data_IF_989616770522
#
_entry.id   IF_989616770522
#
_cell.length_a   1.000
_cell.length_b   1.000
_cell.length_c   1.000
_cell.angle_alpha   90.00
_cell.angle_beta   90.00
_cell.angle_gamma   90.00
#
_symmetry.space_group_name_H-M   'P 1'
#
loop_
_entity.id
_entity.type
_entity.pdbx_description
1 polymer ?
#
# COMPACT_ATOMS: atom_id res chain seq x y z
N UNK A 1 5.47 -18.34 -8.21
CA UNK A 1 4.11 -18.54 -8.75
C UNK A 1 3.60 -17.23 -8.05
N UNK A 2 3.19 -17.59 -6.68
CA UNK A 2 2.51 -16.23 -5.88
C UNK A 2 2.48 -14.84 -6.37
N UNK A 3 3.65 -14.11 -6.52
CA UNK A 3 3.65 -12.64 -7.07
C UNK A 3 2.43 -12.75 -8.87
N UNK A 4 3.04 -13.64 -9.32
CA UNK A 4 2.60 -13.77 -11.10
C UNK A 4 1.04 -13.70 -10.89
N UNK A 5 0.42 -14.92 -9.64
CA UNK A 5 -0.85 -14.89 -9.57
C UNK A 5 -1.57 -14.16 -9.18
N UNK A 6 -0.96 -12.40 -8.42
CA UNK A 6 -1.52 -11.48 -7.30
C UNK A 6 -1.58 -10.46 -8.43
N UNK A 7 -0.62 -10.36 -9.12
CA UNK A 7 -0.50 -9.04 -10.45
C UNK A 7 -1.42 -9.76 -11.67
N UNK A 8 -1.63 -10.78 -11.99
CA UNK A 8 -2.70 -11.28 -12.56
C UNK A 8 -4.26 -11.46 -12.43
N UNK A 9 -4.70 -10.98 -10.63
CA UNK A 9 -6.00 -11.06 -10.53
C UNK A 9 -6.15 -12.58 -10.30
N UNK A 10 -5.47 -13.81 -9.91
CA UNK A 10 -5.62 -15.17 -10.19
C UNK A 10 -5.95 -15.20 -8.62
N UNK A 11 -7.31 -15.20 -7.70
CA UNK A 11 -6.96 -15.51 -6.05
C UNK A 11 -7.36 -17.43 -6.09
N UNK A 12 -7.99 -17.75 -6.88
CA UNK A 12 -8.16 -19.38 -6.90
C UNK A 12 -6.76 -20.14 -7.14
N UNK A 13 -5.77 -19.44 -8.02
CA UNK A 13 -4.39 -19.86 -8.00
C UNK A 13 -3.96 -19.52 -6.93
N UNK A 14 -4.24 -18.68 -6.26
CA UNK A 14 -3.37 -18.66 -5.04
C UNK A 14 -3.86 -19.52 -3.81
N UNK A 15 -5.25 -19.69 -3.81
CA UNK A 15 -5.58 -20.82 -2.94
C UNK A 15 -4.51 -22.40 -3.08
N UNK A 16 -4.64 -23.03 -4.81
CA UNK A 16 -3.83 -23.73 -4.98
C UNK A 16 -2.75 -23.98 -4.51
N UNK A 17 -1.73 -22.42 -4.87
CA UNK A 17 -0.31 -22.20 -3.95
C UNK A 17 -0.56 -22.36 -2.77
N UNK A 18 -1.40 -22.08 -1.73
CA UNK A 18 -1.52 -22.80 -0.62
C UNK A 18 -1.42 -23.81 -0.17
N UNK A 19 -2.51 -24.77 -0.89
CA UNK A 19 -2.68 -26.04 -0.54
C UNK A 19 -1.51 -26.36 -1.10
N UNK A 20 -0.74 -26.44 -1.95
CA UNK A 20 0.57 -27.22 -2.27
C UNK A 20 1.40 -26.64 -1.13
N UNK A 21 1.58 -25.81 -0.15
CA UNK A 21 2.64 -25.29 0.29
C UNK A 21 1.93 -26.49 2.00
N UNK A 22 0.65 -26.65 1.66
CA UNK A 22 0.40 -27.46 2.95
C UNK A 22 0.80 -29.29 3.11
N UNK A 23 0.84 -29.12 1.80
CA UNK A 23 1.18 -30.33 1.17
C UNK A 23 2.66 -31.02 1.73
N UNK A 24 3.80 -29.99 1.90
CA UNK A 24 4.95 -29.59 2.19
C UNK A 24 5.09 -30.57 3.44
N UNK A 25 6.82 -31.15 3.59
CA UNK A 25 6.69 -31.57 4.85
C UNK A 25 7.22 -30.80 5.94
N UNK A 26 7.23 -29.56 5.59
CA UNK A 26 7.77 -28.27 6.41
C UNK A 26 6.70 -26.87 5.95
N UNK A 27 6.42 -27.05 7.53
CA UNK A 27 5.32 -25.84 7.21
C UNK A 27 6.35 -24.55 6.92
N UNK A 28 5.96 -23.65 6.21
CA UNK A 28 5.94 -22.53 5.51
C UNK A 28 5.36 -21.23 5.84
N UNK A 29 5.18 -21.21 6.76
CA UNK A 29 4.19 -20.11 7.78
C UNK A 29 4.47 -18.87 6.71
N UNK A 30 5.53 -18.56 6.87
CA UNK A 30 5.51 -16.88 5.81
C UNK A 30 4.68 -17.43 4.59
N UNK A 31 4.68 -18.53 4.01
CA UNK A 31 4.39 -18.45 2.61
C UNK A 31 2.69 -18.42 2.55
N UNK A 32 2.16 -19.12 3.23
CA UNK A 32 1.31 -19.41 3.97
C UNK A 32 0.42 -17.80 4.05
N UNK A 33 0.92 -17.10 5.08
CA UNK A 33 0.89 -15.26 5.16
C UNK A 33 0.40 -14.58 4.12
N UNK A 34 2.09 -14.60 3.28
CA UNK A 34 2.35 -13.74 2.49
C UNK A 34 1.00 -14.16 1.15
N UNK A 35 0.18 -15.35 1.08
CA UNK A 35 -0.51 -15.82 0.22
C UNK A 35 -1.91 -15.59 0.16
N UNK A 36 -2.00 -15.40 1.60
CA UNK A 36 -3.21 -14.61 2.56
C UNK A 36 -3.43 -13.06 2.28
N UNK A 37 -2.13 -13.23 2.36
CA UNK A 37 -1.91 -10.96 2.44
C UNK A 37 -2.27 -10.92 0.83
N UNK A 38 -2.13 -11.52 0.30
CA UNK A 38 -1.96 -11.48 -1.41
C UNK A 38 -3.51 -11.11 -1.57
N UNK A 39 -4.00 -12.38 -0.98
CA UNK A 39 -5.71 -12.48 -1.48
C UNK A 39 -6.59 -11.28 -0.61
N UNK A 40 -6.02 -10.51 0.54
CA UNK A 40 -6.71 -9.30 1.44
C UNK A 40 -6.70 -8.11 0.68
N UNK A 41 -5.27 -8.25 -0.13
CA UNK A 41 -4.83 -6.85 -0.82
C UNK A 41 -5.43 -6.91 -2.17
N UNK A 42 -6.10 -7.85 -2.95
CA UNK A 42 -7.22 -8.54 -4.22
C UNK A 42 -8.34 -8.04 -3.97
N UNK A 43 -9.07 -7.97 -2.47
CA UNK A 43 -9.86 -7.57 -2.18
C UNK A 43 -10.89 -8.50 -1.78
N UNK A 44 -10.43 -10.03 -1.72
CA UNK A 44 -10.68 -11.00 -1.68
C UNK A 44 -11.05 -11.30 -0.06
N UNK A 45 -11.14 -10.55 1.08
CA UNK A 45 -11.23 -10.98 2.23
C UNK A 45 -11.64 -12.25 2.58
N UNK A 46 -12.55 -12.32 2.59
CA UNK A 46 -13.92 -13.39 3.01
C UNK A 46 -13.33 -14.72 2.03
N UNK A 47 -12.58 -14.41 1.42
CA UNK A 47 -11.72 -16.06 0.55
C UNK A 47 -10.61 -16.53 1.93
N UNK A 48 -9.62 -15.39 1.89
CA UNK A 48 -8.81 -15.28 2.82
C UNK A 48 -9.13 -15.80 4.24
N UNK A 49 -10.34 -15.24 4.80
CA UNK A 49 -10.78 -15.58 6.24
C UNK A 49 -11.13 -16.78 6.29
N UNK A 50 -11.95 -17.52 5.02
CA UNK A 50 -12.56 -18.77 4.83
C UNK A 50 -11.35 -20.41 4.27
N UNK A 51 -10.26 -19.01 4.02
CA UNK A 51 -8.92 -20.63 3.89
C UNK A 51 -8.40 -20.37 5.34
N UNK A 52 -8.15 -19.13 5.77
CA UNK A 52 -7.52 -19.17 7.20
C UNK A 52 -7.83 -19.69 8.28
N UNK A 53 -9.45 -19.83 8.60
CA UNK A 53 -10.05 -20.83 9.28
C UNK A 53 -10.21 -22.40 9.02
N UNK A 54 -10.12 -22.90 8.10
CA UNK A 54 -10.05 -23.91 7.13
C UNK A 54 -8.25 -24.36 7.61
N UNK A 55 -7.51 -23.90 7.14
CA UNK A 55 -6.02 -23.77 7.50
C UNK A 55 -6.19 -24.59 9.06
N UNK A 56 -6.47 -23.67 10.13
CA UNK A 56 -6.50 -23.53 11.72
C UNK A 56 -7.33 -25.10 12.24
N UNK A 57 -8.40 -25.30 11.32
CA UNK A 57 -9.30 -26.31 11.71
C UNK A 57 -8.26 -27.96 11.23
N UNK A 58 -7.64 -27.98 10.30
CA UNK A 58 -7.02 -29.12 9.69
C UNK A 58 -6.29 -29.23 10.24
N UNK A 59 -5.03 -28.56 10.96
CA UNK A 59 -3.58 -28.22 11.17
C UNK A 59 -3.21 -29.11 12.56
N UNK A 60 -2.52 -29.81 12.93
CA UNK A 60 -2.10 -30.51 14.02
C UNK A 60 -1.49 -29.59 14.88
N UNK A 61 -1.76 -30.00 16.23
CA UNK A 61 -1.73 -28.68 17.37
C UNK A 61 0.52 -28.27 17.37
N UNK A 62 0.96 -28.64 17.17
CA UNK A 62 2.22 -28.10 16.97
C UNK A 62 2.29 -27.26 15.57
N UNK A 63 1.75 -27.60 14.34
CA UNK A 63 1.90 -26.35 13.64
C UNK A 63 0.80 -25.05 14.13
N UNK A 64 -0.52 -25.48 14.97
CA UNK A 64 -1.35 -24.74 15.52
C UNK A 64 -0.66 -23.33 16.00
N UNK A 65 0.81 -23.52 16.82
CA UNK A 65 1.42 -22.85 17.82
C UNK A 65 1.85 -21.88 17.15
N UNK A 66 2.31 -22.29 15.79
CA UNK A 66 3.57 -21.46 14.91
C UNK A 66 2.52 -20.65 14.20
N UNK A 67 1.51 -20.94 13.88
CA UNK A 67 0.45 -20.47 13.43
C UNK A 67 -0.51 -19.35 13.86
N UNK A 68 -0.21 -19.65 15.25
CA UNK A 68 -1.39 -18.27 16.15
C UNK A 68 -1.00 -17.37 16.35
N UNK A 69 0.28 -16.54 16.11
CA UNK A 69 0.58 -15.59 16.29
C UNK A 69 0.44 -14.80 14.70
N UNK A 70 1.25 -15.40 13.26
CA UNK A 70 0.66 -15.05 11.97
C UNK A 70 -0.13 -14.69 11.65
N UNK A 71 -1.35 -15.54 12.02
CA UNK A 71 -2.65 -15.45 12.26
C UNK A 71 -4.11 -14.38 12.85
N UNK A 72 -3.57 -14.08 13.99
CA UNK A 72 -3.59 -13.05 15.00
C UNK A 72 -3.53 -11.94 14.01
N UNK A 73 -2.31 -11.60 13.53
CA UNK A 73 -1.84 -10.59 12.63
C UNK A 73 -2.75 -10.20 11.16
N UNK A 74 -2.97 -11.05 10.59
CA UNK A 74 -3.67 -11.17 9.65
C UNK A 74 -5.50 -11.28 10.17
N UNK A 75 -5.53 -11.54 10.72
CA UNK A 75 -7.20 -11.18 11.84
C UNK A 75 -7.27 -9.90 11.78
N UNK A 76 -6.23 -8.80 12.33
CA UNK A 76 -6.35 -7.57 12.64
C UNK A 76 -6.55 -6.73 11.00
N UNK A 77 -5.48 -7.57 9.94
CA UNK A 77 -6.10 -6.92 8.84
C UNK A 77 -7.16 -6.88 7.88
N UNK A 78 -8.10 -8.13 8.37
CA UNK A 78 -8.97 -8.80 7.96
C UNK A 78 -10.30 -8.11 8.81
N UNK A 79 -10.30 -7.16 10.06
CA UNK A 79 -11.23 -6.47 10.71
C UNK A 79 -11.64 -5.44 10.24
N UNK A 80 -12.65 -5.28 9.82
CA UNK A 80 -13.28 -4.02 9.49
C UNK A 80 -14.06 -2.77 10.60
N UNK A 81 -13.42 -1.72 10.17
CA UNK A 81 -14.03 -0.05 11.36
C UNK A 81 -13.11 -0.15 12.75
N UNK A 82 -11.62 -0.71 12.44
CA UNK A 82 -11.21 -0.36 13.76
C UNK A 82 -10.36 1.06 13.21
N UNK A 83 -10.08 1.58 14.34
CA UNK A 83 -9.36 2.72 14.06
C UNK A 83 -7.94 2.26 14.27
N UNK A 84 -7.26 3.26 13.51
CA UNK A 84 -5.74 2.97 13.53
C UNK A 84 -5.23 2.81 14.63
N UNK A 85 -5.56 3.98 15.72
CA UNK A 85 -4.94 3.40 16.66
C UNK A 85 -4.78 2.27 17.57
N UNK A 86 -6.46 1.73 17.63
CA UNK A 86 -6.71 0.17 17.77
C UNK A 86 -5.83 -0.96 17.04
N UNK A 87 -5.12 -0.93 15.30
CA UNK A 87 -4.73 -1.37 15.04
C UNK A 87 -3.52 -1.64 15.60
N UNK A 88 -2.64 -0.73 15.71
CA UNK A 88 -1.81 -0.51 16.02
C UNK A 88 -1.62 -1.02 18.04
N UNK A 89 -2.19 -0.95 19.12
CA UNK A 89 -2.12 -1.34 19.86
C UNK A 89 -2.39 -2.96 20.02
N UNK A 90 -3.42 -3.38 18.97
CA UNK A 90 -3.63 -4.57 18.90
C UNK A 90 -2.16 -5.56 18.45
N UNK A 91 -1.41 -5.01 17.10
CA UNK A 91 -0.21 -5.15 17.12
C UNK A 91 0.67 -4.97 17.62
N UNK A 92 1.29 -4.06 18.88
CA UNK A 92 2.19 -3.84 20.22
C UNK A 92 1.33 -5.18 21.32
N UNK A 93 0.38 -5.46 21.21
CA UNK A 93 -0.48 -6.39 22.22
C UNK A 93 0.40 -8.17 22.41
N UNK A 94 0.48 -8.05 20.33
CA UNK A 94 0.95 -9.57 19.99
C UNK A 94 2.46 -9.54 20.86
N UNK A 95 2.51 -8.74 22.00
CA UNK A 95 4.36 -9.60 22.44
C UNK A 95 5.68 -9.00 21.85
N UNK A 96 5.46 -7.88 21.08
CA UNK A 96 6.76 -7.39 20.04
C UNK A 96 7.69 -6.26 20.80
N UNK A 97 8.42 -6.18 21.22
CA UNK A 97 9.92 -5.44 21.58
C UNK A 97 9.82 -4.39 20.57
N UNK A 98 9.50 -4.61 19.31
CA UNK A 98 9.97 -3.88 18.27
C UNK A 98 9.18 -4.27 16.96
N UNK A 99 8.61 -3.40 15.88
CA UNK A 99 7.70 -4.01 14.71
C UNK A 99 8.55 -4.71 13.86
N UNK A 100 7.95 -5.95 13.47
CA UNK A 100 8.65 -6.71 12.57
C UNK A 100 8.21 -6.40 11.64
N UNK A 101 8.61 -7.13 9.98
CA UNK A 101 8.34 -6.76 8.45
C UNK A 101 6.76 -7.15 8.43
N UNK A 102 6.01 -8.45 9.48
CA UNK A 102 4.69 -8.68 9.07
C UNK A 102 3.98 -7.32 10.30
N UNK A 103 4.04 -7.06 10.83
CA UNK A 103 3.29 -6.05 11.93
C UNK A 103 3.73 -4.84 10.85
N UNK A 104 4.55 -4.31 10.12
CA UNK A 104 4.50 -3.31 9.16
C UNK A 104 3.88 -3.20 7.98
N UNK A 105 3.47 -5.01 7.75
CA UNK A 105 3.00 -4.76 6.38
C UNK A 105 1.25 -4.76 6.51
N UNK A 106 1.07 -5.29 7.65
CA UNK A 106 -0.27 -5.23 8.25
C UNK A 106 -0.83 -3.63 8.63
N UNK A 107 0.03 -2.82 9.56
CA UNK A 107 0.03 -1.76 9.43
C UNK A 107 0.00 -0.90 8.30
N UNK A 108 0.69 -1.08 7.57
CA UNK A 108 1.02 -0.26 6.14
C UNK A 108 -0.31 -0.62 5.16
N UNK A 109 -1.11 -1.52 5.02
CA UNK A 109 -2.11 -2.09 4.64
C UNK A 109 -3.15 -1.25 5.42
N UNK A 110 -3.50 -1.56 6.49
CA UNK A 110 -4.47 -0.66 7.36
C UNK A 110 -4.27 0.84 6.98
N UNK A 111 -3.43 1.58 7.40
CA UNK A 111 -3.18 2.70 6.66
C UNK A 111 -3.21 3.10 5.43
N UNK A 112 -3.34 2.32 4.04
CA UNK A 112 -3.63 2.94 2.91
C UNK A 112 -5.59 2.50 2.90
N UNK A 113 -5.91 1.40 3.66
CA UNK A 113 -7.34 1.14 3.68
C UNK A 113 -7.72 2.89 4.15
N UNK A 114 -7.57 3.43 5.15
CA UNK A 114 -7.90 4.88 6.18
C UNK A 114 -7.77 5.42 4.99
N UNK A 115 -6.90 6.14 4.59
CA UNK A 115 -6.68 7.03 3.63
C UNK A 115 -7.63 6.85 2.20
N UNK A 116 -7.65 5.79 2.07
CA UNK A 116 -8.49 5.75 0.97
C UNK A 116 -9.90 6.14 1.55
N UNK A 117 -10.37 5.42 2.49
CA UNK A 117 -11.92 5.58 3.09
C UNK A 117 -11.71 6.95 3.43
N UNK A 118 -10.93 7.69 3.36
CA UNK A 118 -10.95 9.42 4.02
C UNK A 118 -10.66 9.42 5.40
N UNK A 119 -9.87 8.24 5.72
CA UNK A 119 -10.17 9.05 7.48
C UNK A 119 -7.81 9.41 7.52
N UNK A 120 -7.42 9.99 6.68
CA UNK A 120 -6.20 10.62 6.74
C UNK A 120 -5.92 11.27 7.76
N UNK A 121 -7.03 11.62 9.12
CA UNK A 121 -6.48 12.62 9.81
C UNK A 121 -5.92 11.13 11.23
N UNK A 122 -6.60 10.21 11.20
CA UNK A 122 -6.57 8.95 11.89
C UNK A 122 -4.61 8.87 11.64
N UNK A 123 -4.22 8.82 10.35
CA UNK A 123 -2.76 8.61 10.18
C UNK A 123 -1.89 9.44 10.79
N UNK A 124 -2.23 10.73 10.71
CA UNK A 124 -1.84 12.25 11.02
C UNK A 124 -1.19 12.14 12.66
N UNK A 125 -2.11 11.17 13.12
CA UNK A 125 -2.35 10.92 14.79
C UNK A 125 -1.26 10.09 15.20
N UNK A 126 -1.94 8.44 14.49
CA UNK A 126 -1.12 7.41 14.17
C UNK A 126 0.80 7.52 14.34
N UNK A 127 0.86 8.72 14.22
CA UNK A 127 2.35 8.95 13.59
C UNK A 127 3.08 9.33 14.69
N UNK A 128 2.31 10.00 15.72
CA UNK A 128 2.85 10.35 17.03
C UNK A 128 3.14 9.75 17.95
N UNK A 129 2.26 8.29 18.44
CA UNK A 129 2.43 7.02 18.33
C UNK A 129 3.87 6.08 18.25
N UNK A 130 3.67 6.10 16.64
CA UNK A 130 4.77 5.22 15.90
C UNK A 130 6.09 5.96 16.07
N UNK A 131 6.30 7.26 15.98
CA UNK A 131 7.82 7.85 16.09
C UNK A 131 8.42 7.43 17.49
N UNK A 132 7.64 7.24 18.34
CA UNK A 132 8.37 6.64 20.04
C UNK A 132 8.82 5.30 19.63
N UNK A 133 9.16 4.62 18.53
CA UNK A 133 9.38 3.69 18.41
C UNK A 133 10.67 3.56 17.52
N UNK A 134 11.72 2.79 18.10
CA UNK A 134 12.81 3.14 16.93
C UNK A 134 12.44 2.12 15.75
N UNK A 135 12.87 2.60 14.85
CA UNK A 135 12.50 2.17 13.44
C UNK A 135 13.63 2.16 12.80
N UNK A 136 14.03 0.59 11.64
CA UNK A 136 15.17 0.95 10.43
C UNK A 136 14.34 2.07 9.59
N UNK A 137 15.75 2.80 9.25
CA UNK A 137 15.65 3.81 8.31
C UNK A 137 14.29 3.50 7.21
N UNK A 138 14.68 2.14 6.49
CA UNK A 138 13.40 1.82 5.64
C UNK A 138 12.09 1.66 5.70
N UNK A 139 11.90 1.92 7.50
CA UNK A 139 10.54 1.68 7.63
C UNK A 139 9.95 2.92 8.06
N UNK A 140 10.82 3.69 8.66
CA UNK A 140 10.67 5.12 8.79
C UNK A 140 10.54 5.90 7.56
N UNK A 141 11.09 6.05 6.61
CA UNK A 141 10.86 6.25 5.13
C UNK A 141 9.89 5.97 4.68
N UNK A 142 9.49 4.61 4.73
CA UNK A 142 8.09 4.39 4.46
C UNK A 142 6.79 4.81 5.51
N UNK A 143 7.09 4.49 6.84
CA UNK A 143 6.09 5.40 7.57
C UNK A 143 5.72 7.42 6.95
N UNK A 144 7.05 7.95 7.13
CA UNK A 144 7.07 9.32 6.42
C UNK A 144 6.71 9.67 5.21
N UNK A 145 6.45 8.31 4.62
CA UNK A 145 5.60 8.58 3.12
C UNK A 145 3.90 8.27 3.16
N UNK A 146 3.43 7.54 4.31
CA UNK A 146 1.68 7.72 4.49
C UNK A 146 1.63 8.48 5.43
N UNK A 147 3.02 9.54 6.32
CA UNK A 147 2.44 10.89 6.88
C UNK A 147 1.71 11.75 5.66
N UNK A 148 2.75 12.20 4.90
CA UNK A 148 2.92 13.01 3.85
C UNK A 148 1.77 12.79 3.46
N UNK A 149 1.60 11.67 2.47
CA UNK A 149 0.60 11.14 1.60
C UNK A 149 -1.06 12.05 2.78
N UNK A 150 -1.15 11.60 3.76
CA UNK A 150 -2.13 11.92 4.72
C UNK A 150 -2.25 13.63 4.88
N UNK A 151 -0.90 14.24 5.19
CA UNK A 151 -1.09 15.92 5.19
C UNK A 151 -1.64 16.15 3.79
N UNK A 152 -1.09 15.57 2.72
CA UNK A 152 -1.32 15.70 1.31
C UNK A 152 -2.96 15.69 1.17
N UNK A 153 -3.24 15.05 1.57
CA UNK A 153 -5.05 14.66 1.53
C UNK A 153 -5.92 15.46 2.62
N UNK A 154 -5.24 16.32 3.70
CA UNK A 154 -5.94 16.79 4.53
C UNK A 154 -5.44 18.23 3.99
N UNK A 155 -4.76 18.60 2.84
CA UNK A 155 -4.45 19.77 2.50
C UNK A 155 -3.74 20.68 3.60
N UNK A 156 -3.15 20.00 4.32
CA UNK A 156 -1.55 20.17 5.34
C UNK A 156 -0.77 20.90 4.26
N UNK A 157 -0.46 21.42 4.02
CA UNK A 157 0.47 21.76 2.88
C UNK A 157 1.74 21.93 3.74
N UNK A 158 2.14 22.85 4.97
CA UNK A 158 2.98 23.29 5.21
C UNK A 158 3.92 22.31 6.01
N UNK A 159 3.23 21.48 7.24
CA UNK A 159 3.57 20.05 7.57
C UNK A 159 3.98 18.86 6.22
N UNK A 160 3.19 18.90 5.24
CA UNK A 160 3.84 17.80 4.28
C UNK A 160 5.07 18.36 3.90
N UNK A 161 5.16 19.85 3.89
CA UNK A 161 6.58 20.45 3.38
C UNK A 161 7.56 19.92 4.36
N UNK A 162 6.74 20.24 5.81
CA UNK A 162 8.34 19.98 6.77
C UNK A 162 8.81 18.97 6.96
N UNK A 163 7.88 18.04 6.52
CA UNK A 163 8.36 16.93 6.39
C UNK A 163 9.01 16.06 5.24
N UNK A 164 8.84 16.80 4.10
CA UNK A 164 9.93 16.31 3.10
C UNK A 164 11.06 17.27 3.15
N UNK A 165 11.08 18.07 3.99
CA UNK A 165 12.40 18.95 3.72
C UNK A 165 13.38 18.30 5.10
N UNK A 166 12.56 17.58 5.61
CA UNK A 166 13.57 16.26 6.54
C UNK A 166 14.92 15.63 5.39
N UNK A 167 14.24 15.31 4.38
CA UNK A 167 14.97 14.30 3.11
C UNK A 167 15.66 15.62 2.65
N UNK A 168 17.43 14.74 2.22
CA UNK A 168 17.96 15.44 0.96
C UNK A 168 17.11 15.74 -0.18
N UNK A 169 17.02 16.74 -1.10
CA UNK A 169 16.92 17.09 -2.09
C UNK A 169 16.99 16.27 -3.10
N UNK A 170 17.99 15.77 -4.00
CA UNK A 170 18.46 14.84 -3.62
C UNK A 170 17.61 13.39 -4.31
N UNK A 171 17.29 12.94 -2.68
CA UNK A 171 17.13 11.79 -2.53
C UNK A 171 15.27 12.00 -3.07
N UNK A 172 14.70 13.07 -3.03
CA UNK A 172 13.44 13.76 -3.60
C UNK A 172 13.44 13.89 -4.80
N UNK A 173 14.12 14.02 -5.68
CA UNK A 173 14.40 14.05 -7.05
C UNK A 173 14.70 12.97 -7.54
N UNK A 174 15.38 11.77 -7.35
CA UNK A 174 15.68 10.75 -7.34
C UNK A 174 14.04 9.91 -7.48
N UNK A 175 14.03 9.44 -8.83
CA UNK A 175 13.08 8.29 -9.20
C UNK A 175 13.01 7.28 -8.43
N UNK A 176 13.67 7.17 -7.87
CA UNK A 176 13.66 5.31 -6.82
C UNK A 176 13.38 5.30 -5.77
N UNK A 177 13.05 7.02 -5.22
CA UNK A 177 12.78 7.36 -3.80
C UNK A 177 11.07 7.10 -4.22
N UNK A 178 10.66 6.52 -3.06
CA UNK A 178 9.01 6.30 -2.74
C UNK A 178 8.28 7.61 -2.35
N UNK A 179 9.26 8.90 -2.14
CA UNK A 179 8.57 10.19 -1.29
C UNK A 179 8.81 11.13 -2.83
N UNK A 180 9.31 10.47 -4.30
CA UNK A 180 9.41 10.98 -5.58
C UNK A 180 8.08 11.25 -5.95
N UNK A 181 6.71 10.86 -6.26
CA UNK A 181 5.36 11.28 -5.96
C UNK A 181 5.07 12.06 -5.19
N UNK A 182 5.44 12.01 -4.03
CA UNK A 182 4.61 12.81 -2.74
C UNK A 182 5.56 14.36 -3.15
N UNK A 183 6.86 14.30 -3.48
CA UNK A 183 7.21 15.67 -3.33
C UNK A 183 6.65 16.38 -4.78
N UNK A 184 6.52 15.24 -5.84
CA UNK A 184 6.06 16.42 -6.90
C UNK A 184 4.36 16.33 -6.65
N UNK A 185 4.11 15.79 -5.92
CA UNK A 185 2.55 16.28 -5.87
C UNK A 185 2.44 17.78 -4.57
N UNK A 186 3.07 17.54 -3.69
CA UNK A 186 3.91 18.83 -2.83
C UNK A 186 3.83 20.52 -3.24
N UNK A 187 5.08 20.11 -4.32
CA UNK A 187 5.15 21.20 -5.48
C UNK A 187 4.44 21.47 -6.53
N UNK A 188 3.07 20.93 -6.60
CA UNK A 188 2.03 20.98 -7.42
C UNK A 188 1.13 22.10 -6.39
N UNK A 189 0.90 21.93 -5.22
CA UNK A 189 -0.25 22.51 -4.21
C UNK A 189 0.74 23.67 -4.02
N UNK A 190 2.27 23.89 -3.75
CA UNK A 190 3.14 24.95 -2.72
C UNK A 190 3.73 25.99 -4.14
N UNK A 191 4.04 25.36 -5.14
CA UNK A 191 4.92 26.15 -6.45
C UNK A 191 4.30 25.98 -7.32
N UNK A 192 3.16 25.32 -8.04
CA UNK A 192 2.24 25.08 -8.91
C UNK A 192 2.46 24.24 -10.10
N UNK A 193 1.71 24.41 -11.31
CA UNK A 193 2.05 23.16 -12.45
C UNK A 193 3.28 22.98 -12.76
N UNK A 194 4.32 24.48 -13.67
CA UNK A 194 4.89 24.40 -13.72
C UNK A 194 6.24 23.60 -13.28
N UNK A 195 6.18 24.10 -11.98
CA UNK A 195 7.30 23.19 -10.86
C UNK A 195 7.27 21.85 -11.05
N UNK A 196 6.17 21.38 -10.30
CA UNK A 196 5.69 19.86 -10.26
C UNK A 196 5.88 19.49 -11.61
N UNK A 197 5.40 20.18 -12.81
CA UNK A 197 5.41 19.29 -14.19
C UNK A 197 7.46 19.33 -14.39
N UNK A 198 8.07 20.24 -13.86
CA UNK A 198 9.89 19.84 -14.30
C UNK A 198 10.65 18.95 -13.69
N UNK A 199 9.73 18.46 -12.48
CA UNK A 199 9.95 17.62 -11.49
C UNK A 199 9.71 16.28 -11.55
N UNK A 200 8.79 16.19 -12.39
CA UNK A 200 8.12 14.82 -13.26
C UNK A 200 8.83 14.72 -14.60
N UNK A 201 9.26 15.53 -15.13
CA UNK A 201 9.72 15.34 -16.76
C UNK A 201 11.42 14.73 -16.48
N UNK A 202 11.56 14.72 -14.95
CA UNK A 202 12.69 13.72 -15.09
C UNK A 202 12.54 12.29 -14.84
N UNK A 203 11.24 11.72 -15.08
CA UNK A 203 11.05 10.43 -15.16
C UNK A 203 11.28 9.72 -16.12
N UNK A 204 12.01 8.52 -16.05
CA UNK A 204 12.83 7.72 -17.60
C UNK A 204 11.90 7.08 -18.21
N UNK A 205 11.33 6.73 -19.48
CA UNK A 205 10.31 6.64 -20.26
C UNK A 205 11.01 4.88 -20.33
N UNK A 206 10.32 3.63 -18.96
CA UNK A 206 10.49 2.58 -18.95
C UNK A 206 9.31 1.73 -19.73
N UNK A 207 9.38 0.14 -19.95
CA UNK A 207 8.62 -0.52 -20.30
C UNK A 207 7.51 -0.85 -19.13
N UNK A 208 8.01 -0.79 -17.98
CA UNK A 208 7.90 -1.24 -16.68
C UNK A 208 7.91 -0.11 -15.65
N UNK A 209 7.81 0.85 -15.34
CA UNK A 209 7.85 1.72 -14.68
C UNK A 209 7.40 1.25 -12.60
N UNK A 210 8.13 1.62 -11.98
CA UNK A 210 8.19 1.34 -10.28
C UNK A 210 6.27 2.23 -10.40
N UNK A 211 6.17 1.14 -9.08
CA UNK A 211 4.97 1.75 -8.60
C UNK A 211 4.36 3.36 -8.38
N UNK A 212 5.64 3.81 -7.71
CA UNK A 212 5.84 4.90 -7.29
C UNK A 212 5.97 6.01 -7.70
N UNK A 213 6.62 5.53 -9.44
CA UNK A 213 6.92 6.63 -10.59
C UNK A 213 5.92 6.90 -11.22
N UNK A 214 4.55 5.77 -11.07
CA UNK A 214 3.65 5.75 -12.22
C UNK A 214 3.11 7.20 -12.87
N UNK A 215 2.67 7.75 -11.71
CA UNK A 215 2.38 9.40 -11.59
C UNK A 215 3.07 10.24 -13.18
N UNK A 216 4.50 10.58 -12.39
CA UNK A 216 5.39 11.21 -13.51
C UNK A 216 5.53 10.21 -14.59
N UNK A 217 5.90 9.34 -14.93
CA UNK A 217 5.00 8.63 -16.49
C UNK A 217 3.62 8.64 -17.42
N UNK A 218 2.56 8.94 -15.78
CA UNK A 218 1.34 9.69 -16.63
C UNK A 218 1.71 10.50 -17.45
N UNK A 219 2.06 11.49 -16.72
CA UNK A 219 1.82 12.71 -17.09
C UNK A 219 2.69 13.26 -17.76
N UNK A 220 3.88 12.73 -18.09
CA UNK A 220 5.10 13.21 -19.16
C UNK A 220 5.50 11.94 -20.01
N UNK A 221 5.11 10.89 -20.06
CA UNK A 221 5.26 10.02 -20.95
C UNK A 221 4.72 10.11 -22.45
N UNK A 222 5.27 9.93 -23.45
CA UNK A 222 4.55 9.57 -24.54
C UNK A 222 3.15 9.08 -24.48
N UNK A 223 2.04 9.84 -25.21
CA UNK A 223 0.53 9.19 -25.70
C UNK A 223 0.86 7.84 -26.00
N UNK A 224 1.51 7.72 -26.84
CA UNK A 224 1.76 5.88 -27.18
C UNK A 224 2.05 4.96 -26.62
N UNK A 225 3.27 5.59 -25.25
CA UNK A 225 3.80 4.82 -24.65
C UNK A 225 2.95 4.61 -23.27
N UNK A 226 1.71 5.61 -23.12
CA UNK A 226 0.93 5.09 -21.88
C UNK A 226 -0.23 4.30 -22.29
N UNK A 227 -1.12 4.46 -23.96
CA UNK A 227 -1.55 3.35 -24.15
C UNK A 227 -1.18 2.38 -24.20
N UNK A 228 -0.03 2.05 -24.61
CA UNK A 228 0.62 0.90 -24.62
C UNK A 228 1.01 -0.06 -23.03
N UNK A 229 1.42 0.96 -22.36
CA UNK A 229 1.73 0.46 -20.58
C UNK A 229 0.34 -0.09 -20.45
N UNK A 230 -0.90 1.35 -20.09
CA UNK A 230 -1.76 0.97 -19.57
C UNK A 230 -2.87 -0.80 -20.00
N UNK A 231 -2.33 -0.58 -21.02
CA UNK A 231 -3.24 -1.89 -21.79
C UNK A 231 -2.83 -3.27 -21.14
N UNK A 232 -1.51 -3.60 -20.79
CA UNK A 232 -0.70 -4.58 -20.33
C UNK A 232 -0.21 -4.76 -19.40
N UNK A 233 -0.88 -3.49 -18.23
CA UNK A 233 -0.58 -3.13 -17.38
C UNK A 233 -1.35 -4.14 -16.10
N UNK A 234 -1.36 -4.68 -14.76
CA UNK A 234 -1.50 -5.36 -14.26
C UNK A 234 -2.74 -4.65 -13.21
N UNK A 235 -3.81 -4.96 -12.66
CA UNK A 235 -4.65 -4.32 -11.89
C UNK A 235 -4.35 -3.76 -10.94
N UNK A 236 -3.33 -4.15 -10.14
CA UNK A 236 -3.16 -3.52 -8.85
C UNK A 236 -1.69 -2.04 -9.78
N UNK A 237 -1.45 -2.38 -10.38
CA UNK A 237 -0.52 -0.99 -10.92
C UNK A 237 -1.49 0.20 -11.61
N UNK A 238 -2.77 0.14 -11.75
CA UNK A 238 -3.44 0.79 -12.76
C UNK A 238 -4.14 1.48 -11.20
N UNK A 239 -4.26 0.67 -10.22
CA UNK A 239 -4.73 0.70 -8.93
C UNK A 239 -4.12 1.98 -8.45
N UNK A 240 -2.72 1.75 -8.46
CA UNK A 240 -1.35 2.71 -7.86
C UNK A 240 -1.22 4.06 -8.67
N UNK A 241 -1.63 4.10 -10.08
CA UNK A 241 -1.28 5.21 -10.41
C UNK A 241 -2.91 5.96 -10.55
N UNK A 242 -3.60 5.02 -10.30
CA UNK A 242 -5.23 5.81 -10.18
C UNK A 242 -5.65 6.92 -8.42
N UNK A 243 -4.32 6.21 -7.46
CA UNK A 243 -4.69 6.56 -5.88
C UNK A 243 -3.60 7.53 -6.54
N UNK A 244 -2.41 7.52 -7.25
CA UNK A 244 -1.72 8.71 -7.39
C UNK A 244 -1.99 10.40 -8.22
N UNK A 245 -2.72 9.41 -8.98
CA UNK A 245 -3.49 10.96 -9.79
C UNK A 245 -4.64 11.12 -9.05
N UNK A 246 -5.50 10.33 -8.13
CA UNK A 246 -6.29 11.31 -7.78
C UNK A 246 -5.57 12.09 -6.59
N UNK A 247 -4.71 12.00 -5.70
CA UNK A 247 -3.55 12.74 -4.71
C UNK A 247 -3.06 14.11 -5.62
N UNK A 248 -2.78 13.74 -6.81
CA UNK A 248 -2.10 14.73 -7.46
C UNK A 248 -3.24 16.16 -7.86
N UNK A 249 -4.33 15.29 -8.20
CA UNK A 249 -5.68 16.63 -8.40
C UNK A 249 -6.43 17.10 -7.66
N UNK A 250 -6.01 16.59 -6.33
CA UNK A 250 -6.53 16.69 -4.96
C UNK A 250 -5.78 18.12 -4.62
N UNK A 251 -3.63 17.96 -4.33
CA UNK A 251 -3.40 18.93 -4.54
C UNK A 251 -3.26 20.23 -5.55
N UNK A 252 -3.95 19.95 -6.78
CA UNK A 252 -4.06 20.79 -8.09
C UNK A 252 -5.36 21.03 -7.65
N UNK A 253 -6.18 21.20 -6.42
CA UNK A 253 -7.61 22.05 -6.72
C UNK A 253 -8.35 21.49 -8.00
N UNK A 254 -8.53 20.76 -8.16
CA UNK A 254 -9.46 19.88 -9.30
C UNK A 254 -10.19 18.61 -8.88
N UNK A 255 -11.13 18.68 -7.78
CA UNK A 255 -12.31 17.92 -7.45
C UNK A 255 -12.77 17.01 -8.32
N UNK A 256 -13.36 17.13 -9.44
CA UNK A 256 -13.88 16.70 -10.41
C UNK A 256 -13.18 15.35 -10.80
N UNK A 257 -11.79 15.84 -11.34
CA UNK A 257 -10.47 14.88 -11.83
C UNK A 257 -10.24 13.93 -10.44
N UNK A 258 -10.22 14.48 -8.85
CA UNK A 258 -9.71 13.65 -8.13
C UNK A 258 -10.81 12.62 -8.04
N UNK A 259 -12.07 13.06 -7.65
CA UNK A 259 -13.40 11.73 -7.75
C UNK A 259 -13.47 10.84 -9.08
N UNK A 260 -13.20 11.38 -9.75
CA UNK A 260 -12.99 10.85 -11.20
C UNK A 260 -11.96 9.25 -11.20
N UNK A 261 -10.53 9.28 -10.73
CA UNK A 261 -9.40 8.46 -10.08
C UNK A 261 -9.86 8.03 -9.06
N UNK A 262 -10.70 8.39 -8.19
CA UNK A 262 -11.28 7.59 -7.42
C UNK A 262 -12.16 6.36 -7.63
N UNK A 263 -12.98 6.56 -8.60
CA UNK A 263 -13.80 5.79 -9.09
C UNK A 263 -12.99 4.82 -9.46
N UNK A 264 -12.40 5.15 -10.64
CA UNK A 264 -11.64 4.28 -11.39
C UNK A 264 -10.81 3.16 -10.23
N UNK A 265 -10.26 3.92 -9.39
CA UNK A 265 -9.56 2.72 -8.41
C UNK A 265 -10.38 1.71 -7.96
N UNK A 266 -11.63 2.38 -7.47
CA UNK A 266 -12.54 1.17 -6.57
C UNK A 266 -12.94 0.01 -7.70
N UNK A 267 -12.86 0.67 -9.65
CA UNK A 267 -13.35 -0.64 -10.33
C UNK A 267 -12.15 -1.69 -10.52
N UNK A 268 -11.05 -1.42 -9.89
CA UNK A 268 -9.86 -2.08 -10.03
C UNK A 268 -9.53 -3.18 -8.59
N UNK A 269 -10.66 -3.36 -7.88
CA UNK A 269 -10.95 -4.34 -6.83
C UNK A 269 -11.86 -5.64 -7.64
N UNK A 270 -11.39 -6.49 -6.92
CA UNK A 270 -11.83 -8.11 -7.23
C UNK A 270 -13.00 -8.39 -6.27
N UNK A 271 -14.10 -7.94 -6.25
CA UNK A 271 -15.22 -8.56 -5.07
C UNK A 271 -16.06 -10.17 -6.00
N UNK A 272 -15.00 -11.24 -5.50
CA UNK A 272 -15.22 -12.62 -5.43
C UNK A 272 -16.12 -12.82 -4.55
N UNK A 273 -17.47 -13.07 -4.60
CA UNK A 273 -18.45 -13.69 -3.62
C UNK A 273 -18.28 -14.82 -3.60
N UNK A 274 -18.00 -15.16 -2.34
CA UNK A 274 -17.59 -17.10 -2.27
C UNK A 274 -18.76 -17.78 -1.69
#
# INVERSE_FOLDING_TARGET
AMLLAFWLGRPYVILEIIEDILQEPDLHVSAICNALMCLIELGCTELAKKQMDDIMNDCFDADRDALTRPFALLKIALEDGLSLQEVFDRILALKTDFLRRQEMRVLAHQIELAIDEGHADEVAELFESVRRKELPFDDLLRMDMYRIWAYLHLERWEEAGEALHYYPIELLNQESSILHPLYGCWLRAAEGKEISHVHFAGVLETPFPRSWVLLGFHLHGKPSHRKRWFRVAFMWEKRQLYRQLSLYYRCAGKQDKEEFYQHLEEQEYLHVSG
#
